data_IF_409152114912
#
_entry.id   IF_409152114912
#
_cell.length_a   1.000
_cell.length_b   1.000
_cell.length_c   1.000
_cell.angle_alpha   90.00
_cell.angle_beta   90.00
_cell.angle_gamma   90.00
#
_symmetry.space_group_name_H-M   'P 1'
#
loop_
_entity.id
_entity.type
_entity.pdbx_description
1 polymer ?
#
# COMPACT_ATOMS: atom_id res chain seq x y z
N UNK A 1 -12.00 13.69 7.98
CA UNK A 1 -11.53 12.16 8.38
C UNK A 1 -10.65 12.24 9.36
N UNK A 2 -10.96 11.09 10.54
CA UNK A 2 -10.03 11.22 11.66
C UNK A 2 -9.18 9.56 10.99
N UNK A 3 -8.23 9.43 11.11
CA UNK A 3 -7.61 8.46 11.69
C UNK A 3 -8.25 6.79 11.65
N UNK A 4 -9.36 6.91 12.67
CA UNK A 4 -10.04 5.72 13.29
C UNK A 4 -11.33 5.52 12.12
N UNK A 5 -11.31 6.34 11.03
CA UNK A 5 -12.11 6.17 10.13
C UNK A 5 -11.39 5.18 8.78
N UNK A 6 -10.06 5.19 9.03
CA UNK A 6 -9.60 4.71 7.59
C UNK A 6 -9.35 3.05 7.92
N UNK A 7 -9.34 2.50 6.97
CA UNK A 7 -9.46 0.66 7.07
C UNK A 7 -8.32 0.71 6.48
N UNK A 8 -7.19 -0.16 7.99
CA UNK A 8 -6.10 -1.08 7.65
C UNK A 8 -5.71 -1.86 6.67
N UNK A 9 -5.52 -1.90 5.35
CA UNK A 9 -4.98 -2.74 4.38
C UNK A 9 -3.99 -3.72 4.76
N UNK A 10 -3.34 -3.45 5.34
CA UNK A 10 -1.55 -4.40 5.04
C UNK A 10 -0.70 -3.32 5.99
N UNK A 11 0.42 -4.01 5.37
CA UNK A 11 2.38 -3.11 5.78
C UNK A 11 2.82 -3.03 4.24
N UNK A 12 3.56 -1.97 4.19
CA UNK A 12 4.70 -2.29 3.50
C UNK A 12 5.91 -2.90 3.77
N UNK A 13 6.25 -3.28 2.92
CA UNK A 13 7.95 -3.80 3.34
C UNK A 13 8.75 -2.66 3.58
N UNK A 14 10.02 -2.80 4.31
CA UNK A 14 11.19 -1.84 3.94
C UNK A 14 12.25 -1.71 2.26
N UNK A 15 11.75 -2.66 1.61
CA UNK A 15 12.75 -2.30 0.72
C UNK A 15 11.83 -2.03 -0.96
N UNK A 16 12.31 -1.38 -1.38
CA UNK A 16 12.24 -1.51 -3.11
C UNK A 16 13.00 -2.45 -3.55
N UNK A 17 12.81 -2.78 -4.54
CA UNK A 17 12.81 -3.79 -5.60
C UNK A 17 13.24 -3.01 -6.55
N UNK A 18 14.69 -3.86 -7.59
CA UNK A 18 15.13 -2.86 -8.74
C UNK A 18 13.91 -2.30 -9.89
N UNK A 19 12.59 -3.70 -10.29
CA UNK A 19 11.38 -3.16 -10.50
C UNK A 19 10.89 -1.40 -10.30
N UNK A 20 11.14 -1.01 -8.96
CA UNK A 20 9.96 0.27 -8.31
C UNK A 20 9.02 -0.57 -7.27
N UNK A 21 8.98 -1.41 -6.92
CA UNK A 21 8.07 -2.30 -6.48
C UNK A 21 8.59 -2.48 -4.79
N UNK A 22 7.66 -2.11 -4.04
CA UNK A 22 7.40 -2.32 -2.27
C UNK A 22 6.94 -4.13 -2.56
N UNK A 23 6.99 -4.97 -1.19
CA UNK A 23 6.48 -6.02 -1.13
C UNK A 23 5.10 -5.64 0.18
N UNK A 24 3.56 -5.76 -0.27
CA UNK A 24 2.84 -5.51 0.70
C UNK A 24 2.63 -6.94 1.09
N UNK A 25 2.18 -6.85 2.36
CA UNK A 25 1.68 -7.88 3.24
C UNK A 25 0.04 -7.35 3.75
N UNK A 26 -0.81 -8.04 3.09
CA UNK A 26 -1.74 -7.70 3.45
C UNK A 26 -2.35 -8.54 5.51
N UNK A 27 -3.76 -7.32 5.21
CA UNK A 27 -4.04 -7.72 6.72
C UNK A 27 -5.67 -9.09 6.98
N UNK A 28 -5.87 -10.29 7.64
CA UNK A 28 -6.52 -11.07 7.44
C UNK A 28 -7.88 -10.74 6.78
N UNK A 29 -8.23 -9.50 6.86
CA UNK A 29 -9.84 -8.71 6.31
C UNK A 29 -9.68 -7.93 5.14
N UNK A 30 -8.19 -8.42 4.42
CA UNK A 30 -7.96 -8.00 3.32
C UNK A 30 -8.63 -8.15 1.87
N UNK A 31 -9.19 -7.94 1.00
CA UNK A 31 -9.54 -7.57 -0.44
C UNK A 31 -8.95 -7.24 -1.80
N UNK A 32 -8.73 -7.51 -2.35
CA UNK A 32 -8.25 -7.46 -3.63
C UNK A 32 -8.46 -6.17 -3.88
N UNK A 33 -9.99 -6.31 -4.21
CA UNK A 33 -10.82 -5.53 -4.56
C UNK A 33 -10.52 -3.91 -4.37
N UNK A 34 -9.56 -3.59 -2.88
CA UNK A 34 -9.54 -2.17 -2.41
C UNK A 34 -8.19 -1.54 -3.38
N UNK A 35 -7.44 -2.47 -3.90
CA UNK A 35 -6.51 -1.77 -5.46
C UNK A 35 -7.34 -0.97 -6.24
N UNK A 36 -9.08 -1.28 -6.45
CA UNK A 36 -9.09 -0.57 -7.72
C UNK A 36 -9.08 1.40 -7.40
N UNK A 37 -9.49 1.09 -5.62
CA UNK A 37 -9.41 2.92 -5.74
C UNK A 37 -7.98 3.56 -5.93
N UNK A 38 -6.54 2.79 -6.37
CA UNK A 38 -6.00 3.19 -6.06
C UNK A 38 -5.00 4.51 -5.39
N UNK A 39 -5.84 5.26 -4.78
CA UNK A 39 -5.44 6.62 -3.83
C UNK A 39 -5.61 5.39 -2.29
N UNK A 40 -4.36 5.77 -1.34
CA UNK A 40 -3.84 5.36 0.26
C UNK A 40 -3.22 6.28 0.71
N UNK A 41 -3.40 5.78 1.84
CA UNK A 41 -2.59 6.72 3.14
C UNK A 41 -1.84 5.86 3.45
N UNK A 42 -0.18 6.24 3.47
CA UNK A 42 0.74 5.49 4.56
C UNK A 42 0.92 6.02 5.77
N UNK A 43 0.67 5.23 6.55
CA UNK A 43 0.65 5.48 7.91
C UNK A 43 1.79 5.11 8.75
N UNK A 44 2.83 5.80 8.77
CA UNK A 44 4.52 5.56 9.60
C UNK A 44 3.70 5.73 10.82
N UNK A 45 4.59 5.06 11.96
CA UNK A 45 4.96 4.59 13.14
C UNK A 45 5.41 6.14 13.61
N UNK A 46 6.01 6.58 12.97
CA UNK A 46 6.40 7.82 13.48
C UNK A 46 5.29 8.92 13.26
N UNK A 47 4.05 8.65 13.03
CA UNK A 47 2.64 9.52 13.30
C UNK A 47 2.67 10.45 11.96
N UNK A 48 3.97 9.96 10.81
CA UNK A 48 3.57 10.72 9.36
C UNK A 48 2.76 10.21 8.79
N UNK A 49 2.04 11.05 7.26
CA UNK A 49 1.04 10.20 6.89
C UNK A 49 1.61 10.95 5.03
N UNK A 50 1.38 9.86 4.23
CA UNK A 50 1.67 10.44 2.77
C UNK A 50 0.60 9.68 2.00
N UNK A 51 0.07 10.64 1.25
CA UNK A 51 -1.11 10.12 0.33
C UNK A 51 -0.50 9.57 -0.87
N UNK A 52 -0.71 8.64 -1.42
CA UNK A 52 -0.01 7.47 -2.87
C UNK A 52 -1.30 7.31 -3.44
N UNK A 53 -0.65 6.90 -4.78
CA UNK A 53 -1.59 6.32 -5.75
C UNK A 53 -0.78 5.30 -6.63
N UNK A 54 -1.43 4.25 -6.41
CA UNK A 54 -1.14 3.11 -7.33
C UNK A 54 -0.64 3.24 -8.20
N UNK A 55 0.55 2.82 -8.68
CA UNK A 55 0.77 2.65 -10.42
C UNK A 55 0.42 1.47 -10.98
N UNK A 56 1.19 0.46 -9.80
CA UNK A 56 1.03 -1.16 -10.83
C UNK A 56 0.44 -2.16 -9.64
N UNK A 57 0.46 -3.26 -9.88
CA UNK A 57 0.23 -4.40 -8.81
C UNK A 57 0.56 -5.15 -9.44
N UNK A 58 1.36 -6.31 -8.36
CA UNK A 58 1.57 -7.70 -9.27
C UNK A 58 1.34 -8.57 -7.68
N UNK A 59 0.75 -9.81 -8.24
CA UNK A 59 0.44 -10.89 -7.86
C UNK A 59 0.98 -12.36 -8.24
N UNK A 60 2.32 -12.32 -8.56
CA UNK A 60 2.83 -13.73 -8.72
C UNK A 60 3.16 -14.08 -7.89
N UNK A 61 3.50 -13.71 -6.83
CA UNK A 61 4.15 -14.41 -5.61
C UNK A 61 4.10 -13.88 -4.37
N UNK A 62 2.82 -13.52 -4.48
CA UNK A 62 2.28 -12.19 -3.35
C UNK A 62 2.13 -10.94 -3.44
N UNK A 63 1.46 -10.03 -3.09
CA UNK A 63 1.53 -8.59 -3.06
C UNK A 63 2.75 -7.41 -3.38
N UNK A 64 3.10 -7.02 -4.85
CA UNK A 64 3.84 -5.73 -5.08
C UNK A 64 3.38 -4.37 -5.45
N UNK A 65 3.49 -3.39 -4.98
CA UNK A 65 3.01 -2.17 -5.35
C UNK A 65 3.97 -0.93 -5.66
N UNK A 66 3.76 -0.74 -6.87
CA UNK A 66 4.63 0.62 -7.15
C UNK A 66 3.45 1.37 -7.04
N UNK A 67 4.09 2.80 -6.70
CA UNK A 67 3.42 4.19 -6.69
C UNK A 67 3.55 5.04 -7.89
N UNK A 68 2.57 5.98 -8.32
CA UNK A 68 3.39 6.69 -9.39
C UNK A 68 4.43 7.46 -9.11
N UNK A 69 5.17 8.08 -9.27
CA UNK A 69 6.52 9.24 -9.34
C UNK A 69 5.64 10.48 -9.54
N UNK A 70 5.75 11.06 -8.16
CA UNK A 70 5.08 12.84 -8.72
C UNK A 70 6.61 13.28 -8.50
#
# INVERSE_FOLDING_TARGET
>A
MQISDLISLGKLGNKTDADGFIKFTENSNFHPRYFSVKDFFLIFTDNRVRYVTIDKVQNENGFRIKFLSK
#
